data_IF_173810237771
#
_entry.id   IF_173810237771
#
_cell.length_a   1.000
_cell.length_b   1.000
_cell.length_c   1.000
_cell.angle_alpha   90.00
_cell.angle_beta   90.00
_cell.angle_gamma   90.00
#
_symmetry.space_group_name_H-M   'P 1'
#
loop_
_entity.id
_entity.type
_entity.pdbx_description
1 polymer ?
#
# COMPACT_ATOMS: atom_id res chain seq x y z
N UNK A 1 17.12 3.04 46.06
CA UNK A 1 15.75 3.01 44.92
C UNK A 1 16.64 3.20 43.50
N UNK A 2 16.76 2.38 42.82
CA UNK A 2 17.79 2.56 41.36
C UNK A 2 16.99 3.52 40.37
N UNK A 3 17.80 4.66 40.51
CA UNK A 3 16.93 5.38 39.58
C UNK A 3 15.96 5.40 38.23
N UNK A 4 14.75 5.41 37.96
CA UNK A 4 14.07 4.95 37.21
C UNK A 4 14.53 4.59 35.81
N UNK A 5 14.33 3.70 34.97
CA UNK A 5 15.41 3.41 33.91
C UNK A 5 15.03 4.49 32.72
N UNK A 6 16.11 5.33 32.67
CA UNK A 6 15.92 6.49 31.49
C UNK A 6 15.79 5.85 30.28
N UNK A 7 16.68 4.36 30.40
CA UNK A 7 16.95 3.36 28.80
C UNK A 7 15.62 3.26 28.45
N UNK A 8 14.93 2.50 29.23
CA UNK A 8 13.38 1.69 29.43
C UNK A 8 12.63 3.05 28.65
N UNK A 9 12.31 4.34 29.30
CA UNK A 9 11.57 5.30 28.65
C UNK A 9 12.00 5.71 27.11
N UNK A 10 13.47 5.73 27.27
CA UNK A 10 14.11 5.80 25.49
C UNK A 10 13.50 4.94 24.43
N UNK A 11 13.74 3.38 25.34
CA UNK A 11 13.04 2.35 24.17
C UNK A 11 11.73 2.67 24.00
N UNK A 12 10.81 3.14 24.94
CA UNK A 12 9.33 3.06 24.86
C UNK A 12 9.57 4.29 23.23
N UNK A 13 10.00 5.44 23.32
CA UNK A 13 9.75 6.52 22.38
C UNK A 13 10.48 6.25 21.25
N UNK A 14 11.37 5.43 21.18
CA UNK A 14 12.43 4.38 19.86
C UNK A 14 11.02 3.89 18.96
N UNK A 15 10.37 2.84 20.18
CA UNK A 15 9.43 1.95 19.70
C UNK A 15 7.91 2.35 19.32
N UNK A 16 7.57 3.90 19.65
CA UNK A 16 6.44 4.81 19.01
C UNK A 16 7.04 5.25 17.72
N UNK A 17 8.64 6.17 17.54
CA UNK A 17 8.87 6.24 16.27
C UNK A 17 8.81 5.19 15.00
N UNK A 18 9.33 3.71 15.84
CA UNK A 18 9.42 2.88 14.44
C UNK A 18 8.03 2.55 14.13
N UNK A 19 6.95 2.31 15.38
CA UNK A 19 5.64 2.16 14.77
C UNK A 19 5.18 2.98 13.94
N UNK A 20 5.09 4.44 13.79
CA UNK A 20 4.83 5.40 13.32
C UNK A 20 5.46 5.30 11.90
N UNK A 21 6.68 5.43 11.79
CA UNK A 21 7.69 4.46 10.47
C UNK A 21 6.89 3.75 9.75
N UNK A 22 6.43 2.43 10.43
CA UNK A 22 5.96 1.47 10.04
C UNK A 22 4.61 1.75 9.31
N UNK A 23 3.54 2.48 9.66
CA UNK A 23 2.41 2.90 9.58
C UNK A 23 2.25 3.73 7.97
N UNK A 24 3.39 4.76 8.10
CA UNK A 24 3.79 5.45 7.18
C UNK A 24 4.22 4.81 5.87
N UNK A 25 5.09 3.53 5.88
CA UNK A 25 5.14 2.93 4.91
C UNK A 25 4.43 2.09 4.60
N UNK A 26 2.99 1.37 4.99
CA UNK A 26 2.24 1.22 4.88
C UNK A 26 0.90 1.87 3.90
N UNK A 27 0.32 3.07 4.69
CA UNK A 27 -0.17 4.28 3.59
C UNK A 27 0.50 4.43 2.54
N UNK A 28 1.76 4.66 2.49
CA UNK A 28 2.33 4.44 0.93
C UNK A 28 1.89 3.07 0.05
N UNK A 29 2.44 2.17 0.41
CA UNK A 29 2.32 1.13 -0.18
C UNK A 29 0.61 1.05 -0.34
N UNK A 30 -0.46 0.71 0.69
CA UNK A 30 -1.57 1.27 0.54
C UNK A 30 -2.56 2.27 -0.55
N UNK A 31 -1.24 3.27 -0.55
CA UNK A 31 -1.89 4.08 -1.91
C UNK A 31 -1.20 4.03 -2.96
N UNK A 32 -0.49 3.29 -3.03
CA UNK A 32 0.06 3.14 -4.80
C UNK A 32 -1.02 1.85 -5.53
N UNK A 33 -1.69 0.57 -4.66
CA UNK A 33 -2.22 -0.22 -4.95
C UNK A 33 -3.69 0.47 -5.22
N UNK A 34 -4.13 1.26 -4.80
CA UNK A 34 -5.65 2.09 -5.09
C UNK A 34 -4.96 3.13 -6.58
N UNK A 35 -3.77 3.90 -6.30
CA UNK A 35 -3.88 4.50 -7.82
C UNK A 35 -3.76 3.50 -9.11
N UNK A 36 -3.17 2.41 -8.87
CA UNK A 36 -3.54 1.80 -10.10
C UNK A 36 -4.61 1.30 -9.97
N UNK A 37 -5.58 0.62 -8.97
CA UNK A 37 -6.71 0.52 -10.04
C UNK A 37 -7.75 1.47 -9.96
N UNK A 38 -7.48 2.90 -9.49
CA UNK A 38 -7.66 4.00 -10.30
C UNK A 38 -7.82 4.05 -12.07
N UNK A 39 -6.35 4.06 -12.23
CA UNK A 39 -6.09 3.64 -13.49
C UNK A 39 -6.44 2.55 -14.53
N UNK A 40 -6.66 1.55 -13.62
CA UNK A 40 -7.27 0.24 -14.67
C UNK A 40 -8.96 0.43 -14.68
N UNK A 41 -9.45 1.67 -13.75
CA UNK A 41 -10.64 1.59 -13.97
C UNK A 41 -10.89 2.87 -14.70
N UNK A 42 -10.30 3.91 -15.15
CA UNK A 42 -10.23 5.09 -16.07
C UNK A 42 -9.63 3.92 -17.36
N UNK A 43 -9.06 3.54 -17.45
CA UNK A 43 -8.55 2.29 -18.89
C UNK A 43 -9.98 2.09 -19.15
N UNK A 44 -10.42 1.35 -18.70
CA UNK A 44 -12.08 0.33 -18.84
C UNK A 44 -12.76 1.12 -19.02
N UNK A 45 -12.84 2.40 -18.58
CA UNK A 45 -14.04 3.40 -19.02
C UNK A 45 -13.59 3.94 -19.74
N UNK A 46 -12.76 4.42 -20.64
CA UNK A 46 -12.02 4.97 -21.50
C UNK A 46 -12.15 3.71 -23.00
N UNK A 47 -12.24 2.43 -22.47
CA UNK A 47 -12.26 1.86 -23.37
C UNK A 47 -14.40 1.45 -23.96
N UNK A 48 -14.89 1.37 -22.80
CA UNK A 48 -15.94 1.41 -22.91
C UNK A 48 -17.27 2.69 -23.62
N UNK A 49 -16.71 3.75 -23.36
CA UNK A 49 -16.65 5.33 -23.94
C UNK A 49 -16.33 4.74 -25.49
N UNK A 50 -15.17 4.05 -26.06
CA UNK A 50 -14.63 4.21 -27.62
C UNK A 50 -15.80 3.25 -28.25
N UNK A 51 -16.26 2.17 -27.38
CA UNK A 51 -16.70 1.11 -28.58
C UNK A 51 -18.50 1.23 -28.02
N UNK A 52 -19.11 2.43 -27.42
CA UNK A 52 -20.34 2.82 -27.31
C UNK A 52 -19.89 4.04 -28.52
N UNK A 53 -19.38 5.41 -28.86
CA UNK A 53 -18.99 6.23 -29.98
C UNK A 53 -18.61 5.38 -31.14
N UNK A 54 -18.17 4.48 -31.61
CA UNK A 54 -16.77 3.94 -32.53
C UNK A 54 -17.98 3.91 -33.91
N UNK A 55 -17.67 4.86 -34.74
CA UNK A 55 -18.29 4.15 -36.15
C UNK A 55 -17.94 3.20 -36.38
N UNK A 56 -18.56 2.37 -37.18
CA UNK A 56 -18.11 0.75 -37.85
C UNK A 56 -16.99 0.53 -39.27
N UNK A 57 -17.04 1.61 -39.97
CA UNK A 57 -15.49 1.70 -40.44
C UNK A 57 -14.81 2.27 -39.68
N UNK A 58 -14.46 3.01 -38.50
CA UNK A 58 -13.12 3.01 -37.73
C UNK A 58 -12.66 1.64 -36.97
N UNK A 59 -14.14 1.19 -36.54
CA UNK A 59 -14.00 -0.15 -35.87
C UNK A 59 -13.35 -1.53 -36.72
N UNK A 60 -13.55 -1.34 -37.84
CA UNK A 60 -12.70 -2.17 -39.06
C UNK A 60 -11.97 -1.77 -39.53
N UNK A 61 -11.13 -0.78 -39.42
CA UNK A 61 -9.50 -0.12 -39.73
C UNK A 61 -8.90 -0.15 -38.37
N UNK A 62 -9.12 -0.13 -36.88
CA UNK A 62 -8.30 0.51 -36.08
C UNK A 62 -8.94 -0.68 -35.03
N UNK A 63 -9.54 -1.68 -35.04
CA UNK A 63 -10.54 -2.58 -33.80
C UNK A 63 -9.03 -3.27 -33.19
N UNK A 64 -8.39 -4.22 -34.55
CA UNK A 64 -7.42 -4.51 -33.91
C UNK A 64 -6.54 -4.14 -32.56
N UNK A 65 -5.65 -3.05 -33.68
CA UNK A 65 -4.23 -2.48 -32.86
C UNK A 65 -5.27 -1.74 -31.60
N UNK A 66 -6.21 -0.97 -31.53
CA UNK A 66 -6.68 -0.71 -30.11
C UNK A 66 -6.83 -1.79 -28.93
N UNK A 67 -7.68 -2.70 -29.75
CA UNK A 67 -7.61 -4.07 -28.74
C UNK A 67 -6.56 -4.48 -28.25
N UNK A 68 -5.32 -4.47 -29.44
CA UNK A 68 -4.12 -4.80 -28.76
C UNK A 68 -3.42 -4.48 -27.64
N UNK A 69 -3.02 -2.56 -27.98
CA UNK A 69 -2.40 -1.82 -27.16
C UNK A 69 -3.77 -1.83 -26.17
N UNK A 70 -4.72 -2.16 -25.90
CA UNK A 70 -5.57 -1.90 -24.33
C UNK A 70 -5.54 -3.22 -23.79
N UNK A 71 -5.44 -4.32 -24.30
CA UNK A 71 -4.80 -5.57 -23.37
C UNK A 71 -3.14 -5.94 -22.89
N UNK A 72 -2.27 -4.92 -23.81
CA UNK A 72 -0.94 -4.92 -23.21
C UNK A 72 -0.81 -3.85 -22.36
N UNK A 73 -1.66 -2.74 -22.32
CA UNK A 73 -1.67 -1.59 -21.41
C UNK A 73 -2.23 -2.68 -20.24
N UNK A 74 -3.54 -2.98 -19.61
CA UNK A 74 -3.86 -3.67 -18.65
C UNK A 74 -3.14 -4.47 -18.10
N UNK A 75 -2.61 -5.60 -18.93
CA UNK A 75 -1.85 -6.54 -18.36
C UNK A 75 -0.43 -5.98 -17.90
N UNK A 76 -0.32 -4.98 -18.42
CA UNK A 76 1.07 -4.24 -17.59
C UNK A 76 0.45 -3.93 -15.86
N UNK A 77 -0.39 -2.92 -16.01
CA UNK A 77 -1.17 -2.37 -14.57
C UNK A 77 -1.22 -3.39 -13.81
N UNK A 78 -2.21 -4.74 -14.20
CA UNK A 78 -1.79 -5.87 -13.89
C UNK A 78 -0.97 -6.65 -12.75
N UNK A 79 0.23 -6.14 -13.68
CA UNK A 79 1.27 -6.98 -13.36
C UNK A 79 2.20 -5.78 -12.21
N UNK A 80 2.02 -4.64 -12.29
CA UNK A 80 2.41 -3.64 -11.51
C UNK A 80 1.36 -3.59 -9.95
N UNK A 81 -0.09 -3.63 -10.19
CA UNK A 81 -0.89 -4.33 -9.29
C UNK A 81 -0.44 -5.34 -8.48
N UNK A 82 0.15 -6.16 -9.13
CA UNK A 82 0.13 -7.70 -8.33
C UNK A 82 1.38 -7.39 -7.54
N UNK A 83 2.31 -6.84 -7.80
CA UNK A 83 3.82 -6.23 -6.95
C UNK A 83 3.61 -5.31 -5.91
N UNK A 84 2.33 -4.53 -6.55
CA UNK A 84 2.19 -3.26 -4.75
C UNK A 84 1.21 -4.04 -3.87
N UNK A 85 0.51 -4.93 -4.25
CA UNK A 85 0.23 -6.00 -3.39
C UNK A 85 0.77 -6.51 -2.30
N UNK A 86 2.14 -7.48 -3.05
CA UNK A 86 3.13 -8.09 -2.29
C UNK A 86 3.29 -7.17 -1.31
N UNK A 87 4.13 -6.07 -1.70
CA UNK A 87 4.48 -4.86 -1.38
C UNK A 87 3.68 -4.25 0.61
N UNK A 88 2.37 -4.20 -0.02
CA UNK A 88 1.36 -3.82 1.10
C UNK A 88 1.60 -4.90 2.16
N UNK A 89 1.19 -5.93 1.43
CA UNK A 89 1.14 -7.07 2.08
C UNK A 89 2.61 -7.43 3.37
N UNK A 90 3.52 -6.92 2.63
CA UNK A 90 4.76 -6.94 3.54
C UNK A 90 4.75 -6.28 4.56
N UNK A 91 4.63 -4.76 4.10
CA UNK A 91 4.34 -3.53 5.30
C UNK A 91 3.09 -4.13 6.78
N UNK A 92 2.00 -4.18 5.57
CA UNK A 92 1.15 -5.13 6.70
C UNK A 92 1.97 -5.75 8.23
N UNK A 93 2.72 -6.60 7.42
CA UNK A 93 3.06 -7.41 8.68
C UNK A 93 4.39 -6.54 9.40
N UNK A 94 5.17 -6.03 8.70
CA UNK A 94 6.18 -4.95 9.26
C UNK A 94 5.12 -3.83 10.34
N UNK A 95 3.95 -3.39 10.05
CA UNK A 95 3.56 -2.67 10.41
C UNK A 95 2.98 -3.66 11.97
N UNK A 96 2.23 -4.08 12.14
CA UNK A 96 2.16 -5.30 13.15
C UNK A 96 2.60 -6.04 14.09
N UNK A 97 3.93 -6.01 13.27
CA UNK A 97 5.07 -6.73 13.92
C UNK A 97 5.48 -4.78 14.87
N UNK A 98 5.50 -3.98 14.46
CA UNK A 98 6.14 -2.55 15.05
C UNK A 98 5.39 -2.50 16.26
N UNK A 99 3.73 -2.14 16.20
CA UNK A 99 2.94 -2.51 17.24
C UNK A 99 3.18 -2.86 18.17
N UNK A 100 2.99 -4.25 17.89
CA UNK A 100 3.56 -5.65 18.76
C UNK A 100 4.67 -4.90 19.95
N UNK A 101 6.01 -4.71 19.21
CA UNK A 101 6.85 -4.16 19.97
C UNK A 101 6.82 -2.99 20.99
N UNK A 102 5.89 -2.04 20.21
CA UNK A 102 5.84 -0.96 21.00
C UNK A 102 4.74 -0.70 22.15
N UNK A 103 4.04 -1.68 22.33
CA UNK A 103 3.02 -2.16 22.86
C UNK A 103 3.57 -3.19 24.26
N UNK A 104 4.58 -3.91 24.11
CA UNK A 104 5.50 -4.52 24.69
C UNK A 104 5.95 -3.82 25.46
N UNK A 105 6.43 -2.57 24.71
CA UNK A 105 7.64 -1.88 25.61
C UNK A 105 6.92 -0.99 26.31
N UNK A 106 5.76 -0.51 26.06
CA UNK A 106 4.65 0.25 27.07
C UNK A 106 4.78 -0.55 28.41
N UNK A 107 3.88 -1.22 27.97
CA UNK A 107 4.08 -2.56 29.22
C UNK A 107 5.02 -2.69 29.98
N UNK A 108 5.94 -2.97 30.04
CA UNK A 108 7.49 -2.68 30.01
C UNK A 108 7.94 -1.59 31.30
N UNK A 109 7.87 -0.35 30.85
CA UNK A 109 7.88 0.88 31.14
C UNK A 109 6.54 1.17 32.01
N UNK A 110 5.23 0.52 31.90
CA UNK A 110 4.16 0.91 33.26
C UNK A 110 4.93 0.54 34.06
N UNK A 111 4.87 -1.38 34.00
CA UNK A 111 5.55 -2.10 34.88
C UNK A 111 6.89 -1.17 35.97
N UNK A 112 7.56 -0.86 35.78
CA UNK A 112 9.05 -0.51 35.92
C UNK A 112 8.54 0.96 36.61
N UNK A 113 7.13 1.68 36.54
CA UNK A 113 6.97 3.34 36.62
C UNK A 113 5.72 3.03 37.90
N UNK A 114 5.46 2.01 38.13
CA UNK A 114 4.15 1.17 39.04
C UNK A 114 4.35 0.26 39.95
N UNK A 115 6.16 -0.01 40.57
CA UNK A 115 6.19 -1.15 41.89
C UNK A 115 7.32 -0.13 42.25
#
# INVERSE_FOLDING_TARGET
>A
MAPPDDRLKRLGQVGGVLRDAALARLRTAAQACRRIEAEIAALDAQRRALDDEADPAVCALLGDSRERWYRERRAALNGALARARVEEAMRMKEAARAFGRDDALRRLVHRAEGG
#
